data_IF_646823857088
#
_entry.id   IF_646823857088
#
_cell.length_a   1.000
_cell.length_b   1.000
_cell.length_c   1.000
_cell.angle_alpha   90.00
_cell.angle_beta   90.00
_cell.angle_gamma   90.00
#
_symmetry.space_group_name_H-M   'P 1'
#
loop_
_entity.id
_entity.type
_entity.pdbx_description
1 polymer ?
#
# COMPACT_ATOMS: atom_id res chain seq x y z
N UNK A 1 -43.66 -4.14 28.32
CA UNK A 1 -42.36 -3.52 27.37
C UNK A 1 -42.42 -4.73 25.75
N UNK A 2 -42.51 -4.55 24.82
CA UNK A 2 -42.43 -5.34 23.95
C UNK A 2 -41.02 -5.63 23.91
N UNK A 3 -40.34 -6.67 23.09
CA UNK A 3 -38.90 -7.16 22.20
C UNK A 3 -38.52 -6.34 21.50
N UNK A 4 -39.57 -5.28 20.96
CA UNK A 4 -39.35 -4.65 19.83
C UNK A 4 -38.92 -3.12 20.52
N UNK A 5 -39.48 -2.83 21.27
CA UNK A 5 -39.55 -1.47 22.59
C UNK A 5 -38.10 -1.73 23.25
N UNK A 6 -37.49 -2.79 23.27
CA UNK A 6 -35.90 -2.89 24.12
C UNK A 6 -34.90 -2.98 22.53
N UNK A 7 -35.17 -3.43 21.69
CA UNK A 7 -34.51 -3.96 20.27
C UNK A 7 -34.26 -1.87 19.43
N UNK A 8 -35.37 -1.24 20.04
CA UNK A 8 -35.57 0.36 19.67
C UNK A 8 -34.24 0.80 20.68
N UNK A 9 -33.97 0.66 21.36
CA UNK A 9 -33.05 1.03 22.33
C UNK A 9 -31.47 0.75 22.05
N UNK A 10 -31.12 2.13 21.17
CA UNK A 10 -29.76 2.36 21.07
C UNK A 10 -29.87 1.97 19.28
N UNK A 11 -30.78 2.26 18.57
CA UNK A 11 -31.03 1.97 17.03
C UNK A 11 -31.33 3.22 16.61
N UNK A 12 -30.19 3.93 15.81
CA UNK A 12 -30.72 5.39 14.94
C UNK A 12 -31.35 5.02 13.99
N UNK A 13 -31.95 4.07 13.42
CA UNK A 13 -32.60 4.32 12.01
C UNK A 13 -34.05 4.50 12.40
N UNK A 14 -34.95 4.67 11.39
CA UNK A 14 -36.24 5.42 12.02
C UNK A 14 -37.67 3.60 12.03
N UNK A 15 -38.58 3.66 12.66
CA UNK A 15 -39.30 2.65 12.95
C UNK A 15 -39.21 1.94 11.90
N UNK A 16 -39.86 2.58 10.40
CA UNK A 16 -40.32 2.01 9.23
C UNK A 16 -38.97 1.11 8.54
N UNK A 17 -37.58 1.78 8.84
CA UNK A 17 -36.68 1.06 8.23
C UNK A 17 -36.09 -0.29 8.95
N UNK A 18 -36.57 0.06 10.41
CA UNK A 18 -36.13 -1.05 11.72
C UNK A 18 -37.14 -2.14 10.98
N UNK A 19 -38.20 -1.98 10.67
CA UNK A 19 -39.14 -3.13 10.16
C UNK A 19 -38.75 -3.78 9.12
N UNK A 20 -38.13 -2.84 8.13
CA UNK A 20 -37.74 -3.51 6.65
C UNK A 20 -36.18 -3.95 7.10
N UNK A 21 -35.32 -3.51 8.12
CA UNK A 21 -34.00 -4.60 7.86
C UNK A 21 -34.23 -5.73 9.09
N UNK A 22 -35.64 -5.78 8.88
CA UNK A 22 -35.79 -7.58 9.46
C UNK A 22 -36.08 -8.49 8.58
N UNK A 23 -36.59 -8.18 7.63
CA UNK A 23 -37.24 -8.93 6.42
C UNK A 23 -36.05 -8.88 5.29
N UNK A 24 -35.50 -7.70 5.05
CA UNK A 24 -35.01 -7.25 4.14
C UNK A 24 -33.51 -7.32 4.22
N UNK A 25 -32.36 -7.76 3.63
CA UNK A 25 -30.73 -7.89 3.38
C UNK A 25 -30.10 -6.32 2.71
N UNK A 26 -31.22 -5.46 2.21
CA UNK A 26 -30.39 -4.62 1.49
C UNK A 26 -30.50 -3.46 2.33
N UNK A 27 -31.01 -3.54 3.40
CA UNK A 27 -30.56 -2.21 4.46
C UNK A 27 -30.09 -3.27 6.15
N UNK A 28 -29.66 -2.49 6.44
CA UNK A 28 -29.27 -2.63 8.02
C UNK A 28 -28.91 -1.06 8.91
N UNK A 29 -30.33 -1.35 9.56
CA UNK A 29 -29.83 -0.41 10.56
C UNK A 29 -28.70 -0.30 11.90
N UNK A 30 -27.86 0.85 11.78
CA UNK A 30 -27.06 1.02 12.75
C UNK A 30 -27.48 1.13 14.34
N UNK A 31 -26.82 0.37 14.90
CA UNK A 31 -26.62 1.05 16.73
C UNK A 31 -26.07 1.67 17.13
N UNK A 32 -25.97 2.80 18.23
CA UNK A 32 -25.16 3.56 18.62
C UNK A 32 -23.89 3.03 18.79
N UNK A 33 -23.47 1.74 19.66
CA UNK A 33 -22.08 1.00 19.17
C UNK A 33 -21.51 1.04 18.25
N UNK A 34 -22.02 0.48 16.78
CA UNK A 34 -21.62 0.33 15.69
C UNK A 34 -21.51 1.58 14.65
N UNK A 35 -22.17 2.92 15.17
CA UNK A 35 -22.18 4.00 14.61
C UNK A 35 -20.78 4.33 14.89
N UNK A 36 -20.46 4.49 16.48
CA UNK A 36 -19.42 5.13 17.00
C UNK A 36 -17.86 4.26 16.34
N UNK A 37 -18.40 2.75 16.42
CA UNK A 37 -17.07 2.36 15.64
C UNK A 37 -16.95 2.51 14.53
N UNK A 38 -17.86 2.56 13.87
CA UNK A 38 -18.06 3.10 12.37
C UNK A 38 -17.13 4.36 12.40
N UNK A 39 -17.65 5.67 12.78
CA UNK A 39 -17.18 6.50 12.82
C UNK A 39 -15.18 6.61 13.29
N UNK A 40 -15.23 5.74 14.29
CA UNK A 40 -13.39 5.36 14.53
C UNK A 40 -12.80 4.91 13.31
N UNK A 41 -13.49 3.94 12.52
CA UNK A 41 -12.72 3.41 11.07
C UNK A 41 -12.81 4.65 9.50
N UNK A 42 -13.97 5.54 9.65
CA UNK A 42 -14.14 6.74 9.32
C UNK A 42 -13.15 7.94 9.72
N UNK A 43 -12.17 7.71 10.45
CA UNK A 43 -11.58 8.67 11.40
C UNK A 43 -10.02 8.54 11.21
N UNK A 44 -10.14 7.04 10.79
CA UNK A 44 -8.70 6.49 10.78
C UNK A 44 -8.34 6.49 9.42
N UNK A 45 -9.25 6.24 8.60
CA UNK A 45 -9.63 6.52 6.51
C UNK A 45 -8.68 8.13 6.26
N UNK A 46 -9.93 9.07 7.59
CA UNK A 46 -9.21 10.26 7.06
C UNK A 46 -8.31 11.01 7.29
N UNK A 47 -7.61 9.88 8.14
CA UNK A 47 -6.07 10.17 8.69
C UNK A 47 -5.12 9.77 7.56
N UNK A 48 -5.41 8.47 6.92
CA UNK A 48 -4.61 7.91 5.85
C UNK A 48 -5.37 8.95 4.70
N UNK A 49 -6.45 9.14 4.15
CA UNK A 49 -6.44 10.09 3.06
C UNK A 49 -5.97 11.43 2.88
N UNK A 50 -5.63 12.30 4.28
CA UNK A 50 -4.67 13.46 4.70
C UNK A 50 -3.59 13.12 4.46
N UNK A 51 -2.82 11.94 4.56
CA UNK A 51 -1.30 11.57 4.75
C UNK A 51 -1.40 11.23 3.81
N UNK A 52 -1.82 10.19 2.80
CA UNK A 52 -1.67 9.89 1.16
C UNK A 52 -1.65 11.64 -0.09
N UNK A 53 -2.55 11.72 0.96
CA UNK A 53 -2.89 12.98 -0.37
C UNK A 53 -2.09 14.15 0.00
N UNK A 54 -1.21 14.32 1.34
CA UNK A 54 -0.16 14.85 1.48
C UNK A 54 1.24 14.34 0.35
N UNK A 55 1.44 13.27 0.74
CA UNK A 55 2.13 12.80 -0.62
C UNK A 55 2.35 12.99 -1.92
N UNK A 56 1.12 13.02 -2.18
CA UNK A 56 0.64 13.21 -3.78
C UNK A 56 0.85 14.79 -3.78
N UNK A 57 0.96 15.82 -2.90
CA UNK A 57 0.85 17.01 -3.19
C UNK A 57 2.29 17.45 -3.05
N UNK A 58 3.01 16.54 -2.41
CA UNK A 58 4.52 16.92 -2.80
C UNK A 58 5.09 16.42 -3.97
N UNK A 59 4.66 15.22 -4.20
CA UNK A 59 5.02 14.69 -5.63
C UNK A 59 4.43 15.78 -7.12
N UNK A 60 3.20 16.03 -6.61
CA UNK A 60 3.03 17.11 -7.44
C UNK A 60 3.57 17.92 -7.83
N UNK A 61 3.98 18.93 -6.69
CA UNK A 61 4.90 20.20 -6.63
C UNK A 61 5.87 20.03 -7.28
N UNK A 62 6.66 18.86 -6.75
CA UNK A 62 8.04 18.58 -7.74
C UNK A 62 7.52 18.30 -8.98
N UNK A 63 6.95 17.79 -9.68
CA UNK A 63 6.62 17.21 -11.54
C UNK A 63 6.22 19.00 -11.67
N UNK A 64 5.42 20.00 -11.04
CA UNK A 64 5.36 20.94 -11.76
C UNK A 64 6.44 21.83 -11.79
N UNK A 65 7.17 21.70 -10.57
CA UNK A 65 8.97 22.57 -10.68
C UNK A 65 9.55 22.05 -11.91
N UNK A 66 9.86 20.61 -12.19
CA UNK A 66 10.59 19.86 -12.99
C UNK A 66 10.29 20.09 -14.11
N UNK A 67 8.66 20.20 -14.61
CA UNK A 67 7.85 20.98 -15.95
C UNK A 67 8.18 22.29 -16.55
N UNK A 68 8.65 23.41 -15.11
CA UNK A 68 8.48 24.78 -15.11
C UNK A 68 10.63 25.15 -15.54
N UNK A 69 11.27 24.28 -15.02
CA UNK A 69 12.67 23.85 -14.76
C UNK A 69 13.59 23.28 -15.54
N UNK A 70 13.24 22.45 -16.18
CA UNK A 70 13.55 21.37 -16.97
C UNK A 70 13.44 21.69 -18.90
N UNK A 71 14.16 21.33 -19.67
CA UNK A 71 13.65 21.51 -20.75
C UNK A 71 13.52 20.35 -21.16
N UNK A 72 12.54 20.43 -22.21
CA UNK A 72 11.51 18.81 -22.30
C UNK A 72 12.25 17.60 -23.05
N UNK A 73 13.31 17.14 -23.20
CA UNK A 73 13.76 16.13 -23.77
C UNK A 73 14.55 15.09 -21.91
N UNK A 74 14.44 15.86 -20.80
CA UNK A 74 14.19 15.58 -19.62
C UNK A 74 13.53 15.55 -18.57
N UNK A 75 12.29 15.15 -19.00
CA UNK A 75 10.83 15.38 -18.55
C UNK A 75 10.76 13.69 -17.76
N UNK A 76 11.23 13.10 -17.73
CA UNK A 76 10.96 11.65 -17.07
C UNK A 76 10.47 12.06 -15.37
N UNK A 77 9.35 11.88 -15.42
CA UNK A 77 8.22 11.55 -14.13
C UNK A 77 9.18 10.70 -13.04
N UNK A 78 9.24 9.10 -13.87
CA UNK A 78 9.91 8.28 -13.38
C UNK A 78 11.31 7.75 -13.77
N UNK A 79 12.38 7.51 -12.87
CA UNK A 79 13.73 7.23 -13.26
C UNK A 79 13.77 5.97 -12.62
N UNK A 80 13.00 5.03 -11.60
CA UNK A 80 13.36 4.21 -10.92
C UNK A 80 12.03 2.98 -11.11
N UNK A 81 11.63 1.60 -11.44
CA UNK A 81 10.83 1.06 -11.24
C UNK A 81 10.50 1.32 -10.18
N UNK A 82 11.11 1.20 -8.79
CA UNK A 82 10.25 1.27 -7.40
C UNK A 82 9.52 2.60 -7.34
N UNK A 83 10.01 3.79 -7.85
CA UNK A 83 8.95 4.84 -7.87
C UNK A 83 7.71 4.94 -8.67
N UNK A 84 7.48 3.81 -9.19
CA UNK A 84 6.32 3.52 -10.26
C UNK A 84 5.55 2.60 -9.18
N UNK A 85 5.95 1.46 -8.72
CA UNK A 85 5.48 0.67 -7.59
C UNK A 85 4.88 1.36 -6.07
N UNK A 86 5.90 2.19 -5.68
CA UNK A 86 5.24 3.28 -4.62
C UNK A 86 3.83 4.07 -4.91
N UNK A 87 4.05 4.92 -6.09
CA UNK A 87 3.39 5.50 -6.87
C UNK A 87 1.53 4.72 -7.17
N UNK A 88 1.67 3.27 -7.39
CA UNK A 88 1.10 2.67 -7.75
C UNK A 88 -0.13 2.20 -6.27
N UNK A 89 0.81 2.16 -5.10
CA UNK A 89 0.35 1.55 -3.64
C UNK A 89 -0.28 3.12 -3.35
N UNK A 90 0.42 4.19 -3.02
CA UNK A 90 -0.49 5.21 -2.91
C UNK A 90 -1.04 5.64 -3.50
N UNK A 91 -1.61 5.11 -4.90
CA UNK A 91 -2.99 5.75 -5.57
C UNK A 91 -4.20 4.47 -5.11
N UNK A 92 -3.77 3.00 -4.91
CA UNK A 92 -4.29 2.39 -3.96
C UNK A 92 -4.95 2.65 -2.72
N UNK A 93 -4.19 2.82 -1.58
CA UNK A 93 -4.27 3.78 -0.49
C UNK A 93 -4.77 4.86 -0.41
N UNK A 94 -4.97 5.77 -1.55
CA UNK A 94 -5.84 6.85 -1.71
C UNK A 94 -7.35 6.32 -1.85
N UNK A 95 -7.41 5.23 -2.79
CA UNK A 95 -9.00 4.69 -2.72
C UNK A 95 -9.47 3.90 -2.11
N UNK A 96 -8.77 3.14 -0.89
CA UNK A 96 -9.14 2.63 0.11
C UNK A 96 -9.66 3.46 0.97
N UNK A 97 -8.51 4.79 1.23
CA UNK A 97 -9.02 5.89 2.35
C UNK A 97 -10.14 6.58 1.95
N UNK A 98 -10.60 6.85 0.92
CA UNK A 98 -11.91 7.18 0.33
C UNK A 98 -12.47 6.30 0.40
N UNK A 99 -12.88 5.04 0.61
CA UNK A 99 -13.83 3.90 0.67
C UNK A 99 -14.06 3.95 2.08
N UNK A 100 -12.76 3.82 3.12
CA UNK A 100 -13.31 3.98 4.53
C UNK A 100 -14.11 5.46 4.52
N UNK A 101 -13.53 6.40 4.15
CA UNK A 101 -14.38 7.96 4.62
C UNK A 101 -15.62 8.19 4.13
N UNK A 102 -15.94 7.56 3.16
CA UNK A 102 -17.65 7.73 2.74
C UNK A 102 -18.45 6.58 3.91
N UNK A 103 -18.09 5.92 4.71
CA UNK A 103 -18.95 5.46 6.03
C UNK A 103 -19.33 6.81 6.67
N UNK A 104 -19.27 7.67 6.82
CA UNK A 104 -19.20 8.93 7.35
C UNK A 104 -21.15 9.32 6.95
N UNK A 105 -21.03 9.21 5.53
CA UNK A 105 -22.78 8.85 5.38
C UNK A 105 -23.57 8.19 6.14
N UNK A 106 -23.12 6.92 6.01
CA UNK A 106 -23.86 5.60 6.77
C UNK A 106 -23.92 6.06 8.72
N UNK A 107 -23.11 6.50 9.02
CA UNK A 107 -22.77 6.89 10.26
C UNK A 107 -23.91 8.18 10.64
N UNK A 108 -24.00 9.23 9.47
CA UNK A 108 -24.92 9.96 9.48
C UNK A 108 -26.40 9.55 9.59
N UNK A 109 -26.66 8.54 8.40
CA UNK A 109 -28.25 8.13 8.40
C UNK A 109 -28.52 7.12 9.26
N UNK A 110 -27.32 6.43 10.44
CA UNK A 110 -27.85 5.78 10.99
C UNK A 110 -27.83 4.20 10.24
N UNK A 111 -28.07 3.68 8.82
CA UNK A 111 -28.63 2.42 8.61
C UNK A 111 -27.25 2.47 7.25
N UNK A 112 -27.51 1.84 6.90
CA UNK A 112 -26.67 1.22 5.81
C UNK A 112 -27.17 0.48 4.85
N UNK A 113 -27.92 0.76 3.58
CA UNK A 113 -28.74 0.28 2.19
C UNK A 113 -28.21 0.83 0.62
N UNK A 114 -28.58 -0.49 0.11
CA UNK A 114 -28.08 -0.62 -1.54
C UNK A 114 -28.32 0.42 -1.75
N UNK A 115 -28.04 0.72 -2.76
CA UNK A 115 -28.24 2.45 -4.32
C UNK A 115 -26.92 2.40 -4.55
N UNK A 116 -26.84 3.53 -5.78
CA UNK A 116 -25.69 3.92 -5.68
C UNK A 116 -24.64 4.49 -5.13
N UNK A 117 -24.74 4.75 -3.94
CA UNK A 117 -23.54 5.53 -3.01
C UNK A 117 -22.78 4.03 -2.47
N UNK A 118 -23.92 3.03 -2.44
CA UNK A 118 -23.38 2.02 -1.99
C UNK A 118 -22.23 1.17 -3.10
N UNK A 119 -22.84 1.13 -4.18
CA UNK A 119 -22.24 0.68 -5.19
C UNK A 119 -21.11 1.20 -5.33
N UNK A 120 -20.91 2.53 -5.56
CA UNK A 120 -19.68 3.30 -5.12
C UNK A 120 -18.49 3.10 -4.42
N UNK A 121 -19.55 2.95 -3.31
CA UNK A 121 -18.37 2.49 -1.69
C UNK A 121 -18.11 1.74 -2.20
N UNK A 122 -18.72 -0.12 -2.32
CA UNK A 122 -18.14 -1.30 -2.36
C UNK A 122 -16.58 -1.20 -3.40
N UNK A 123 -17.43 -0.76 -5.00
CA UNK A 123 -16.21 -0.59 -5.70
C UNK A 123 -14.85 0.38 -5.49
N UNK A 124 -14.93 0.92 -4.72
CA UNK A 124 -13.96 2.06 -4.36
C UNK A 124 -13.28 1.16 -3.58
N UNK A 125 -13.47 0.72 -2.97
CA UNK A 125 -12.68 -0.29 -1.34
C UNK A 125 -12.86 -1.68 -2.11
N UNK A 126 -13.00 -2.25 -3.20
CA UNK A 126 -12.31 -3.73 -3.68
C UNK A 126 -11.54 -3.01 -4.45
N UNK A 127 -11.48 -1.54 -5.13
CA UNK A 127 -10.44 -1.23 -6.11
C UNK A 127 -9.33 -0.65 -5.01
N UNK A 128 -9.46 -0.03 -4.13
CA UNK A 128 -8.15 0.16 -3.23
C UNK A 128 -7.60 -0.80 -2.49
N UNK A 129 -8.39 -1.74 -1.66
CA UNK A 129 -7.85 -2.76 -1.22
C UNK A 129 -7.01 -3.69 -2.07
N UNK A 130 -7.83 -4.22 -3.04
CA UNK A 130 -6.94 -5.18 -3.72
C UNK A 130 -5.62 -4.87 -4.61
N UNK A 131 -5.93 -3.54 -4.86
CA UNK A 131 -5.16 -2.78 -5.54
C UNK A 131 -3.91 -2.93 -4.64
N UNK A 132 -3.65 -1.93 -3.28
CA UNK A 132 -2.81 -2.02 -2.31
C UNK A 132 -1.93 -3.72 -1.97
N UNK A 133 -2.96 -4.91 -1.93
CA UNK A 133 -2.53 -6.35 -1.95
C UNK A 133 -1.48 -6.66 -3.10
N UNK A 134 -2.13 -6.73 -4.18
CA UNK A 134 -1.14 -7.16 -5.36
C UNK A 134 0.39 -5.95 -5.30
N UNK A 135 -0.15 -4.33 -5.16
CA UNK A 135 1.05 -4.01 -5.40
C UNK A 135 2.06 -3.96 -4.13
N UNK A 136 1.90 -4.33 -2.87
CA UNK A 136 2.64 -4.67 -2.05
C UNK A 136 3.01 -6.27 -2.43
N UNK A 137 2.43 -7.35 -2.93
CA UNK A 137 3.08 -8.45 -3.69
C UNK A 137 4.50 -8.14 -4.65
N UNK A 138 4.04 -7.55 -5.61
CA UNK A 138 4.38 -6.96 -6.76
C UNK A 138 6.15 -6.15 -5.66
N UNK A 139 5.94 -5.59 -4.73
CA UNK A 139 7.11 -4.50 -4.13
C UNK A 139 7.69 -5.65 -3.46
N UNK A 140 7.36 -6.69 -2.88
CA UNK A 140 7.86 -7.22 -2.20
C UNK A 140 8.75 -8.62 -3.27
N UNK A 141 8.13 -8.98 -3.90
CA UNK A 141 8.82 -9.82 -5.23
C UNK A 141 10.11 -9.20 -5.72
N UNK A 142 10.07 -8.16 -6.03
CA UNK A 142 11.10 -6.89 -6.62
C UNK A 142 12.28 -6.35 -5.43
N UNK A 143 11.70 -6.39 -4.29
CA UNK A 143 12.50 -5.79 -3.69
C UNK A 143 13.64 -6.92 -3.26
N UNK A 144 12.91 -8.81 -3.36
CA UNK A 144 13.61 -9.73 -2.92
C UNK A 144 14.39 -9.92 -4.32
N UNK A 145 13.78 -10.23 -5.65
CA UNK A 145 14.48 -10.27 -6.61
C UNK A 145 16.02 -9.54 -6.65
N UNK A 146 15.78 -8.39 -6.09
CA UNK A 146 16.84 -7.23 -6.21
C UNK A 146 17.87 -7.46 -5.15
N UNK A 147 17.76 -7.82 -4.27
CA UNK A 147 18.71 -8.21 -3.33
C UNK A 147 19.59 -9.37 -3.50
N UNK A 148 18.35 -10.63 -3.64
CA UNK A 148 19.26 -11.96 -3.48
C UNK A 148 19.62 -12.63 -4.59
N UNK A 149 18.82 -12.09 -5.78
CA UNK A 149 19.52 -12.28 -7.13
C UNK A 149 20.78 -11.58 -8.03
N UNK A 150 20.96 -10.45 -6.64
CA UNK A 150 21.78 -9.02 -7.48
C UNK A 150 20.93 -9.04 -9.02
N UNK A 151 19.99 -9.56 -9.51
CA UNK A 151 19.26 -8.55 -10.95
C UNK A 151 18.46 -7.94 -10.60
N UNK A 152 19.24 -6.61 -9.97
CA UNK A 152 18.66 -5.33 -10.11
C UNK A 152 17.16 -5.39 -11.98
N UNK A 153 16.36 -5.38 -11.32
CA UNK A 153 14.96 -5.30 -12.66
C UNK A 153 15.52 -3.79 -13.01
N UNK A 154 16.29 -3.31 -13.76
CA UNK A 154 16.24 -2.14 -14.67
C UNK A 154 15.41 -1.38 -15.30
N UNK A 155 14.21 -2.34 -15.96
CA UNK A 155 13.26 -2.01 -16.98
C UNK A 155 12.12 -1.35 -16.38
N UNK A 156 12.17 -0.10 -16.58
CA UNK A 156 10.94 0.68 -16.31
C UNK A 156 10.01 -0.19 -17.10
N UNK A 157 10.09 -0.52 -18.54
CA UNK A 157 8.86 -0.54 -19.28
C UNK A 157 7.89 -2.24 -19.08
N UNK A 158 9.05 -3.25 -18.61
CA UNK A 158 8.92 -4.35 -18.15
C UNK A 158 8.10 -3.88 -16.95
N UNK A 159 8.49 -3.55 -15.95
CA UNK A 159 7.44 -2.82 -14.85
C UNK A 159 5.88 -1.95 -14.76
N UNK A 160 6.19 -1.20 -16.01
CA UNK A 160 5.24 -0.76 -16.51
C UNK A 160 3.97 -1.84 -16.51
N UNK A 161 4.69 -2.52 -17.48
CA UNK A 161 3.79 -3.70 -17.76
C UNK A 161 3.35 -4.42 -17.08
N UNK A 162 3.67 -5.08 -16.33
CA UNK A 162 3.09 -6.03 -14.67
C UNK A 162 2.46 -5.14 -14.13
N UNK A 163 2.42 -3.85 -14.28
CA UNK A 163 1.88 -2.85 -13.38
C UNK A 163 0.30 -2.45 -14.06
N UNK A 164 0.16 -2.10 -15.46
CA UNK A 164 -0.49 -1.99 -16.50
C UNK A 164 -1.69 -3.42 -15.81
N UNK A 165 -0.76 -4.51 -16.63
CA UNK A 165 -1.58 -5.78 -16.32
C UNK A 165 -2.21 -5.92 -15.13
N UNK A 166 -1.86 -5.55 -13.88
CA UNK A 166 -2.11 -6.12 -12.46
C UNK A 166 -3.82 -4.98 -12.41
N UNK A 167 -3.38 -3.34 -12.94
CA UNK A 167 -4.53 -2.58 -12.94
C UNK A 167 -5.48 -2.99 -13.55
N UNK A 168 -5.46 -3.68 -14.87
CA UNK A 168 -6.25 -4.14 -15.61
C UNK A 168 -7.26 -5.07 -14.84
N UNK A 169 -6.20 -6.13 -14.70
CA UNK A 169 -7.07 -7.40 -14.26
C UNK A 169 -7.92 -6.80 -12.78
N UNK A 170 -7.19 -5.94 -11.90
CA UNK A 170 -8.65 -5.65 -10.94
C UNK A 170 -9.56 -5.12 -11.62
N UNK A 171 -9.63 -3.94 -12.48
CA UNK A 171 -10.84 -3.12 -12.84
C UNK A 171 -11.24 -3.96 -13.26
N UNK A 172 -11.15 -5.07 -14.24
CA UNK A 172 -11.42 -6.20 -14.68
C UNK A 172 -12.36 -6.74 -14.15
N UNK A 173 -11.67 -7.13 -12.87
CA UNK A 173 -12.56 -8.36 -11.83
C UNK A 173 -13.70 -7.45 -11.35
N UNK A 174 -13.62 -6.12 -11.15
CA UNK A 174 -14.62 -5.42 -10.23
C UNK A 174 -15.61 -5.06 -11.59
N UNK A 175 -15.00 -4.77 -12.73
CA UNK A 175 -16.60 -4.73 -13.66
C UNK A 175 -17.15 -5.98 -13.73
N UNK A 176 -16.50 -7.03 -14.09
CA UNK A 176 -17.24 -8.12 -14.59
C UNK A 176 -18.08 -8.46 -13.15
N UNK A 177 -17.51 -8.35 -12.01
CA UNK A 177 -18.28 -8.84 -11.19
C UNK A 177 -19.75 -7.83 -10.83
N UNK A 178 -19.86 -6.93 -11.13
CA UNK A 178 -20.72 -5.79 -11.24
C UNK A 178 -21.58 -5.95 -12.20
N UNK A 179 -21.37 -6.16 -13.50
CA UNK A 179 -22.21 -6.61 -14.90
C UNK A 179 -22.91 -7.61 -14.51
N UNK A 180 -22.17 -8.70 -14.60
CA UNK A 180 -22.90 -10.62 -14.34
C UNK A 180 -23.44 -10.75 -13.14
N UNK A 181 -23.36 -9.93 -12.33
CA UNK A 181 -24.36 -9.74 -11.08
C UNK A 181 -25.42 -8.27 -11.19
N UNK A 182 -25.73 -7.83 -12.08
CA UNK A 182 -26.79 -6.42 -12.45
C UNK A 182 -28.13 -6.76 -12.67
N UNK A 183 -29.32 -6.77 -11.98
CA UNK A 183 -30.59 -7.58 -12.43
C UNK A 183 -31.43 -6.51 -11.24
N UNK A 184 -32.82 -7.35 -11.53
CA UNK A 184 -34.08 -6.60 -10.49
C UNK A 184 -33.59 -7.46 -9.56
N UNK A 185 -33.80 -6.97 -8.46
CA UNK A 185 -33.52 -7.35 -7.06
C UNK A 185 -31.94 -8.28 -7.01
N UNK A 186 -31.31 -7.83 -7.67
CA UNK A 186 -29.93 -8.29 -7.34
C UNK A 186 -28.77 -7.23 -6.75
N UNK A 187 -28.59 -7.45 -6.09
CA UNK A 187 -27.23 -6.15 -5.51
C UNK A 187 -26.25 -6.30 -5.25
N UNK A 188 -25.14 -6.30 -6.54
CA UNK A 188 -23.26 -7.12 -6.19
C UNK A 188 -23.26 -6.39 -5.11
N UNK A 189 -23.13 -5.23 -4.72
CA UNK A 189 -22.69 -4.62 -3.62
C UNK A 189 -23.56 -4.25 -2.47
N UNK A 190 -23.63 -4.60 -1.73
CA UNK A 190 -24.53 -4.81 -0.35
C UNK A 190 -24.03 -4.31 0.99
N UNK A 191 -24.82 -4.19 2.14
CA UNK A 191 -24.42 -4.09 3.27
C UNK A 191 -23.20 -5.43 3.98
N UNK A 192 -22.65 -5.38 4.22
CA UNK A 192 -21.56 -6.41 4.54
C UNK A 192 -20.78 -6.37 5.93
N UNK A 193 -21.65 -6.59 7.49
CA UNK A 193 -22.83 -6.12 7.21
C UNK A 193 -22.97 -4.42 7.41
N UNK A 194 -21.72 -3.28 8.28
CA UNK A 194 -21.84 -2.43 8.48
C UNK A 194 -21.57 -1.90 7.64
N UNK A 195 -20.83 -1.39 6.24
CA UNK A 195 -20.82 -0.99 5.00
C UNK A 195 -20.75 -1.77 3.73
N UNK A 196 -20.88 -0.53 2.84
CA UNK A 196 -21.27 -1.62 1.42
C UNK A 196 -19.97 -2.12 1.01
N UNK A 197 -20.14 -3.34 0.48
CA UNK A 197 -19.03 -4.05 -0.31
C UNK A 197 -19.82 -5.58 -0.78
N UNK A 198 -19.14 -6.52 -1.28
CA UNK A 198 -19.48 -7.23 -2.04
C UNK A 198 -20.38 -8.20 -1.59
N UNK A 199 -21.43 -8.08 -1.98
CA UNK A 199 -22.71 -9.46 -0.94
C UNK A 199 -22.69 -10.48 -0.59
N UNK A 200 -22.95 -10.79 0.25
CA UNK A 200 -22.96 -11.72 0.89
C UNK A 200 -23.21 -13.88 0.38
N UNK A 201 -24.41 -12.94 -0.98
CA UNK A 201 -24.32 -14.11 -2.22
C UNK A 201 -23.20 -14.91 -2.86
N UNK A 202 -22.13 -13.66 -3.20
CA UNK A 202 -21.28 -13.90 -3.96
C UNK A 202 -19.46 -14.07 -3.30
N UNK A 203 -19.69 -15.35 -2.34
CA UNK A 203 -18.91 -15.91 -1.97
C UNK A 203 -17.77 -16.07 -2.74
N UNK A 204 -17.68 -16.80 -3.86
CA UNK A 204 -16.84 -16.67 -5.26
C UNK A 204 -15.90 -15.86 -5.84
N UNK A 205 -16.97 -14.27 -5.80
CA UNK A 205 -16.44 -13.29 -5.96
C UNK A 205 -15.22 -12.36 -4.91
N UNK A 206 -15.69 -12.44 -3.67
CA UNK A 206 -14.92 -12.21 -2.77
C UNK A 206 -13.92 -12.73 -2.76
N UNK A 207 -13.43 -13.85 -2.67
CA UNK A 207 -12.40 -14.28 -2.43
C UNK A 207 -11.85 -14.63 -3.75
N UNK A 208 -11.63 -14.44 -5.12
CA UNK A 208 -11.10 -14.36 -6.62
C UNK A 208 -10.86 -12.50 -6.81
N UNK A 209 -11.73 -11.74 -6.35
CA UNK A 209 -11.78 -10.38 -6.57
C UNK A 209 -10.93 -9.97 -4.98
N UNK A 210 -10.73 -10.10 -4.11
CA UNK A 210 -10.01 -9.62 -3.54
C UNK A 210 -9.57 -10.83 -2.33
N UNK A 211 -9.74 -11.39 -1.36
CA UNK A 211 -8.97 -11.98 -0.38
C UNK A 211 -8.28 -12.74 -0.86
N UNK A 212 -8.17 -13.60 -2.30
CA UNK A 212 -7.10 -14.88 -2.73
C UNK A 212 -5.60 -13.49 -2.84
N UNK A 213 -5.91 -12.30 -2.94
CA UNK A 213 -4.40 -12.01 -3.37
C UNK A 213 -4.30 -10.91 -2.03
N UNK A 214 -5.05 -10.89 -0.77
CA UNK A 214 -4.67 -10.67 0.91
C UNK A 214 -3.72 -12.02 0.95
N UNK A 215 -4.03 -12.76 0.63
CA UNK A 215 -3.38 -14.12 1.53
C UNK A 215 -1.95 -14.55 0.95
N UNK A 216 -2.00 -14.39 -0.54
CA UNK A 216 -1.06 -14.42 -1.46
C UNK A 216 0.45 -13.40 -0.91
N UNK A 217 -0.37 -12.21 -0.71
CA UNK A 217 0.65 -11.48 -0.51
C UNK A 217 1.18 -11.28 0.83
N UNK A 218 0.24 -12.11 2.20
CA UNK A 218 0.74 -12.28 2.89
C UNK A 218 2.04 -13.37 3.47
N UNK A 219 1.56 -14.48 2.41
CA UNK A 219 1.91 -16.06 2.75
C UNK A 219 3.63 -15.48 2.20
N UNK A 220 3.61 -14.53 0.87
CA UNK A 220 4.43 -14.43 0.00
C UNK A 220 5.16 -13.25 1.06
N UNK A 221 5.03 -12.22 1.61
CA UNK A 221 5.69 -11.78 2.26
C UNK A 221 6.26 -12.03 3.37
N UNK A 222 5.37 -12.91 4.56
CA UNK A 222 6.17 -13.80 5.32
C UNK A 222 7.25 -14.73 4.59
N UNK A 223 7.30 -15.32 3.77
CA UNK A 223 8.48 -16.38 2.98
C UNK A 223 9.91 -15.51 2.48
N UNK A 224 9.59 -14.34 2.27
CA UNK A 224 10.54 -13.49 1.23
C UNK A 224 10.95 -12.90 2.76
N UNK A 225 10.32 -12.59 4.11
CA UNK A 225 10.71 -11.58 4.93
C UNK A 225 11.98 -12.09 5.81
N UNK A 226 11.29 -13.88 5.84
CA UNK A 226 12.44 -14.36 6.84
C UNK A 226 13.85 -14.98 6.73
N UNK A 227 14.54 -15.16 5.10
CA UNK A 227 15.50 -15.13 4.82
C UNK A 227 16.20 -14.04 5.09
N UNK A 228 15.78 -12.76 4.55
CA UNK A 228 15.86 -11.31 4.23
C UNK A 228 16.33 -10.55 5.56
N UNK A 229 15.65 -11.26 6.46
CA UNK A 229 15.81 -10.84 8.10
C UNK A 229 17.21 -11.06 8.27
N UNK A 230 17.80 -12.68 8.14
CA UNK A 230 18.52 -13.00 8.58
C UNK A 230 19.81 -12.96 7.27
N UNK A 231 19.42 -12.44 6.37
CA UNK A 231 20.70 -11.91 5.85
C UNK A 231 21.01 -10.39 6.28
N UNK A 232 20.11 -9.73 6.34
CA UNK A 232 20.62 -8.11 6.84
C UNK A 232 21.30 -8.75 8.25
N UNK A 233 20.70 -9.28 9.46
CA UNK A 233 21.64 -9.64 10.52
C UNK A 233 22.81 -10.23 10.20
N UNK A 234 23.63 -10.36 8.76
CA UNK A 234 24.77 -10.62 9.08
C UNK A 234 25.01 -12.40 9.29
N UNK A 235 23.78 -13.16 9.23
CA UNK A 235 23.86 -14.78 9.77
C UNK A 235 23.77 -15.47 8.08
N UNK A 236 23.55 -14.64 6.98
CA UNK A 236 23.54 -15.32 6.18
C UNK A 236 24.14 -15.09 4.80
N UNK A 237 25.07 -15.16 4.23
CA UNK A 237 26.05 -14.88 3.06
C UNK A 237 26.08 -15.85 2.02
N UNK A 238 25.40 -15.19 0.85
CA UNK A 238 25.01 -15.95 -0.23
C UNK A 238 25.54 -16.03 -1.00
N UNK A 239 26.04 -17.39 -1.92
CA UNK A 239 27.08 -17.70 -3.07
C UNK A 239 27.15 -16.73 -3.92
N UNK A 240 27.77 -15.95 -4.91
CA UNK A 240 27.98 -14.82 -6.42
C UNK A 240 27.64 -15.83 -7.06
N UNK A 241 27.93 -17.24 -7.26
CA UNK A 241 27.41 -17.63 -8.53
C UNK A 241 26.25 -18.67 -8.52
N UNK A 242 25.86 -18.58 -7.28
CA UNK A 242 24.50 -19.42 -7.50
C UNK A 242 23.61 -19.21 -6.27
N UNK A 243 22.35 -18.32 -6.71
CA UNK A 243 21.65 -17.99 -6.07
C UNK A 243 20.67 -18.78 -4.72
N UNK A 244 20.44 -20.04 -5.02
CA UNK A 244 20.33 -20.72 -4.13
C UNK A 244 21.53 -21.40 -2.73
N UNK A 245 22.29 -21.13 -3.37
CA UNK A 245 23.24 -21.58 -2.52
C UNK A 245 23.87 -20.06 -1.09
N UNK A 246 23.48 -20.75 0.48
CA UNK A 246 23.61 -19.78 0.97
C UNK A 246 24.05 -20.48 2.16
N UNK A 247 24.92 -19.85 2.72
CA UNK A 247 25.70 -20.11 3.81
C UNK A 247 25.97 -19.57 5.51
N UNK A 248 25.18 -20.28 6.27
CA UNK A 248 25.17 -19.10 7.39
C UNK A 248 26.46 -18.95 8.21
N UNK A 249 27.13 -18.00 9.26
CA UNK A 249 27.91 -17.57 9.40
C UNK A 249 27.54 -16.92 10.65
N UNK A 250 28.50 -16.80 11.83
CA UNK A 250 28.42 -15.99 13.01
C UNK A 250 28.54 -14.42 12.61
N UNK A 251 27.87 -13.61 13.33
CA UNK A 251 27.71 -12.14 12.75
C UNK A 251 29.31 -11.92 13.06
N UNK A 252 29.60 -11.42 12.11
CA UNK A 252 31.05 -10.97 12.07
C UNK A 252 31.14 -9.33 13.13
N UNK A 253 31.57 -8.88 13.56
CA UNK A 253 31.31 -7.67 15.24
C UNK A 253 32.15 -6.54 13.91
N UNK A 254 33.11 -7.24 13.16
CA UNK A 254 33.96 -6.55 12.25
C UNK A 254 33.38 -5.79 11.24
N UNK A 255 32.41 -6.47 10.79
CA UNK A 255 31.76 -6.23 9.32
C UNK A 255 31.77 -4.65 8.51
N UNK A 256 31.89 -4.47 7.64
CA UNK A 256 32.66 -3.16 6.95
C UNK A 256 31.21 -2.32 7.30
N UNK A 257 31.38 -0.68 7.69
CA UNK A 257 30.18 -0.04 7.93
C UNK A 257 29.34 0.76 6.90
N UNK A 258 30.09 0.17 5.38
CA UNK A 258 29.14 0.03 4.27
C UNK A 258 28.54 -1.13 4.01
N UNK A 259 28.94 -2.16 3.86
CA UNK A 259 27.76 -3.67 4.60
C UNK A 259 26.94 -3.25 5.19
N UNK A 260 27.05 -2.66 6.56
CA UNK A 260 25.98 -2.74 7.63
C UNK A 260 24.78 -1.49 7.09
N UNK A 261 25.40 -0.32 6.49
CA UNK A 261 24.44 0.65 5.94
C UNK A 261 23.38 0.23 4.75
N UNK A 262 24.22 -0.81 3.91
CA UNK A 262 23.42 -1.01 3.03
C UNK A 262 22.25 -2.24 3.39
N UNK A 263 22.51 -3.29 4.40
CA UNK A 263 21.82 -4.56 5.06
C UNK A 263 20.56 -3.81 6.07
N UNK A 264 20.60 -2.59 6.52
CA UNK A 264 20.19 -2.12 7.47
C UNK A 264 18.56 -1.25 6.08
N UNK A 265 19.56 -0.22 4.96
CA UNK A 265 18.33 0.12 3.86
C UNK A 265 17.85 -0.78 3.24
N UNK A 266 17.99 -1.98 3.01
CA UNK A 266 17.28 -3.39 2.61
C UNK A 266 16.00 -3.98 3.73
N UNK A 267 16.55 -3.48 5.10
CA UNK A 267 15.56 -3.86 6.02
C UNK A 267 14.58 -2.75 6.29
N UNK A 268 14.55 -1.52 5.81
CA UNK A 268 13.74 -0.86 5.79
C UNK A 268 12.81 -0.83 4.65
N UNK A 269 13.60 -1.45 3.32
CA UNK A 269 12.49 -1.56 2.16
C UNK A 269 11.25 -3.07 2.44
N UNK A 270 11.67 -3.82 3.44
CA UNK A 270 11.22 -4.69 3.73
C UNK A 270 9.86 -3.97 5.05
N UNK A 271 9.80 -3.02 5.35
CA UNK A 271 8.55 -2.50 6.18
C UNK A 271 7.21 -2.41 5.70
N UNK A 272 7.11 -1.69 3.94
CA UNK A 272 5.61 -1.99 3.86
C UNK A 272 5.05 -3.23 3.78
N UNK A 273 6.08 -4.51 3.41
CA UNK A 273 4.97 -5.92 3.47
C UNK A 273 4.95 -6.10 4.82
N UNK A 274 6.04 -5.45 5.60
CA UNK A 274 5.72 -6.01 7.12
C UNK A 274 4.15 -4.92 8.04
N UNK A 275 4.06 -3.87 7.77
CA UNK A 275 3.34 -3.06 8.12
C UNK A 275 1.68 -3.81 7.19
N UNK A 276 1.75 -3.76 6.09
CA UNK A 276 1.00 -5.03 5.35
C UNK A 276 0.69 -6.15 5.93
N UNK A 277 0.97 -6.90 6.54
CA UNK A 277 0.98 -8.43 7.53
C UNK A 277 0.38 -7.64 8.68
N UNK A 278 0.91 -6.50 9.91
CA UNK A 278 0.10 -6.17 10.45
C UNK A 278 -1.36 -5.84 10.52
N UNK A 279 -1.64 -5.23 9.32
CA UNK A 279 -2.72 -4.69 9.32
C UNK A 279 -3.59 -5.39 8.54
N UNK A 280 -3.01 -6.70 7.83
CA UNK A 280 -4.06 -7.45 6.74
C UNK A 280 -3.94 -8.56 7.45
N UNK A 281 -3.79 -9.51 8.03
CA UNK A 281 -3.96 -10.72 9.38
C UNK A 281 -4.91 -10.33 9.96
N UNK A 282 -4.58 -9.83 11.20
CA UNK A 282 -6.13 -9.42 11.96
C UNK A 282 -7.34 -9.12 10.99
N UNK A 283 -7.33 -8.36 10.09
CA UNK A 283 -8.54 -8.11 9.15
C UNK A 283 -8.70 -9.63 8.78
N UNK A 284 -8.42 -10.28 7.96
CA UNK A 284 -8.64 -11.64 6.89
C UNK A 284 -9.00 -12.74 8.41
N UNK A 285 -8.23 -12.99 9.51
CA UNK A 285 -8.56 -13.92 10.82
C UNK A 285 -10.20 -13.28 10.85
N UNK A 286 -10.42 -12.07 11.36
CA UNK A 286 -11.96 -11.81 12.07
C UNK A 286 -12.88 -11.89 10.22
N UNK A 287 -12.73 -11.83 9.44
CA UNK A 287 -13.58 -11.79 7.99
C UNK A 287 -13.70 -13.17 8.16
N UNK A 288 -12.83 -13.80 8.29
CA UNK A 288 -12.55 -15.39 8.16
C UNK A 288 -13.55 -16.37 9.13
N UNK A 289 -13.42 -16.21 10.01
CA UNK A 289 -14.02 -16.70 11.18
C UNK A 289 -15.85 -15.74 10.99
N UNK A 290 -16.04 -14.84 10.29
CA UNK A 290 -17.57 -14.17 10.20
C UNK A 290 -18.01 -15.05 9.04
N UNK A 291 -17.17 -15.36 7.78
CA UNK A 291 -18.12 -16.62 7.14
C UNK A 291 -17.73 -17.79 7.42
N UNK A 292 -17.27 -18.35 8.42
CA UNK A 292 -17.98 -19.86 8.75
C UNK A 292 -18.63 -19.60 9.55
N UNK A 293 -18.49 -18.91 10.50
CA UNK A 293 -19.63 -18.35 11.84
C UNK A 293 -20.08 -17.19 11.90
N UNK A 294 -20.76 -16.85 11.33
CA UNK A 294 -21.67 -15.77 10.97
C UNK A 294 -22.06 -15.70 12.87
N UNK A 295 -22.15 -14.30 12.83
CA UNK A 295 -21.97 -13.98 14.10
C UNK A 295 -21.20 -14.07 15.04
N UNK A 296 -20.72 -14.97 15.07
CA UNK A 296 -19.57 -15.27 16.03
C UNK A 296 -18.33 -14.11 16.87
N UNK A 297 -18.31 -12.81 15.54
CA UNK A 297 -17.53 -11.83 15.96
C UNK A 297 -18.05 -10.20 16.54
N UNK A 298 -17.92 -10.12 17.76
CA UNK A 298 -18.09 -8.59 18.02
C UNK A 298 -17.99 -7.67 17.27
N UNK A 299 -18.78 -6.69 16.84
CA UNK A 299 -18.56 -5.78 16.21
C UNK A 299 -17.63 -4.93 16.51
N UNK A 300 -17.38 -4.55 18.09
CA UNK A 300 -16.15 -3.88 18.62
C UNK A 300 -14.69 -4.43 17.58
N UNK A 301 -14.88 -5.84 17.81
CA UNK A 301 -13.59 -6.64 17.62
C UNK A 301 -13.18 -5.79 15.85
N UNK A 302 -14.19 -6.14 15.16
CA UNK A 302 -14.09 -5.72 14.04
C UNK A 302 -13.91 -4.28 13.86
N UNK A 303 -14.33 -3.58 14.47
CA UNK A 303 -14.50 -2.05 13.93
C UNK A 303 -12.78 -1.68 14.60
N UNK A 304 -12.21 -1.83 15.76
CA UNK A 304 -11.10 -1.81 15.87
C UNK A 304 -10.15 -2.39 15.12
N UNK A 305 -10.11 -3.53 14.49
CA UNK A 305 -9.00 -4.27 13.41
C UNK A 305 -9.43 -3.34 12.08
N UNK A 306 -10.49 -2.77 11.90
CA UNK A 306 -10.67 -2.50 10.71
C UNK A 306 -9.83 -0.98 10.94
N UNK A 307 -10.11 -0.36 11.91
CA UNK A 307 -9.54 1.34 11.94
C UNK A 307 -8.02 0.86 11.98
N UNK A 308 -7.29 -0.09 12.22
CA UNK A 308 -6.04 -0.85 12.05
C UNK A 308 -5.61 -0.87 10.89
N UNK A 309 -6.54 -1.08 10.13
CA UNK A 309 -6.45 -1.21 8.40
C UNK A 309 -6.53 -0.11 7.81
N UNK A 310 -7.51 0.87 8.02
CA UNK A 310 -8.33 2.18 8.10
C UNK A 310 -6.48 3.17 7.72
N UNK A 311 -5.87 2.48 8.98
CA UNK A 311 -5.02 3.23 8.79
C UNK A 311 -2.87 3.35 8.05
N UNK A 312 -3.44 1.58 7.10
CA UNK A 312 -1.90 1.63 6.65
C UNK A 312 -1.77 2.38 5.76
N UNK A 313 -2.72 3.54 4.91
CA UNK A 313 -2.17 4.72 3.79
C UNK A 313 -1.46 5.33 4.61
N UNK A 314 -2.15 6.10 6.09
CA UNK A 314 -0.40 6.93 6.66
C UNK A 314 0.48 6.02 6.77
N UNK A 315 0.39 5.16 7.67
CA UNK A 315 1.43 4.11 7.47
C UNK A 315 2.46 3.62 6.43
N UNK A 316 2.45 4.02 5.43
CA UNK A 316 3.06 3.62 4.09
C UNK A 316 3.53 5.15 3.60
N UNK A 317 2.60 6.14 4.18
CA UNK A 317 2.98 7.67 4.23
C UNK A 317 4.47 7.65 4.64
N UNK A 318 4.05 7.04 5.86
CA UNK A 318 5.26 7.87 7.66
C UNK A 318 6.50 6.90 6.96
N UNK A 319 6.01 5.58 6.59
CA UNK A 319 7.04 4.76 5.84
C UNK A 319 7.93 5.59 4.66
N UNK A 320 7.47 6.30 4.10
CA UNK A 320 7.81 6.37 2.50
C UNK A 320 8.65 8.17 3.14
N UNK A 321 8.28 8.72 4.04
CA UNK A 321 9.04 10.13 4.12
C UNK A 321 10.03 9.52 5.19
N UNK A 322 9.84 8.93 6.42
CA UNK A 322 11.38 8.79 6.96
C UNK A 322 12.51 7.58 6.01
N UNK A 323 11.66 6.84 5.35
CA UNK A 323 13.24 6.19 4.59
C UNK A 323 13.40 6.19 2.88
N UNK A 324 12.74 7.15 2.76
CA UNK A 324 13.65 7.85 1.49
C UNK A 324 12.96 9.04 1.22
N UNK A 325 13.40 9.90 2.18
CA UNK A 325 13.22 11.54 2.01
C UNK A 325 13.94 11.93 0.32
N UNK A 326 15.20 11.45 0.17
CA UNK A 326 15.81 11.80 -1.02
C UNK A 326 15.31 11.08 -2.61
N UNK A 327 14.57 10.08 -2.89
CA UNK A 327 14.19 9.65 -3.76
C UNK A 327 14.24 11.21 -4.83
N UNK A 328 14.34 10.25 -5.89
CA UNK A 328 14.16 11.85 -7.13
C UNK A 328 12.99 12.69 -7.32
N UNK A 329 11.92 11.02 -7.04
CA UNK A 329 10.13 12.00 -6.80
C UNK A 329 10.15 12.98 -5.65
N UNK A 330 10.78 12.93 -4.97
CA UNK A 330 10.56 13.83 -3.44
C UNK A 330 11.50 14.78 -3.32
N UNK A 331 12.70 14.16 -3.80
CA UNK A 331 13.99 15.29 -3.30
C UNK A 331 13.68 16.84 -3.56
N UNK A 332 14.02 17.32 -2.74
CA UNK A 332 13.97 19.27 -2.49
C UNK A 332 14.98 19.69 -3.94
N UNK A 333 14.22 20.54 -4.74
CA UNK A 333 14.95 21.09 -6.24
C UNK A 333 16.24 21.95 -5.18
N UNK A 334 17.74 21.09 -5.68
CA UNK A 334 18.69 22.16 -5.24
C UNK A 334 18.75 23.01 -6.30
N UNK A 335 18.84 24.22 -5.16
CA UNK A 335 19.26 25.71 -5.96
C UNK A 335 20.84 25.51 -6.18
N UNK A 336 21.18 24.53 -7.04
CA UNK A 336 22.80 25.05 -7.81
C UNK A 336 22.51 24.85 -9.16
N UNK A 337 21.77 25.14 -9.91
CA UNK A 337 21.94 25.42 -11.10
C UNK A 337 21.58 26.84 -11.85
N UNK A 338 22.05 27.79 -10.63
CA UNK A 338 21.86 29.19 -11.02
C UNK A 338 23.84 29.60 -10.75
N UNK A 339 24.66 29.77 -11.82
CA UNK A 339 25.66 30.84 -11.78
C UNK A 339 26.89 30.11 -11.93
N UNK A 340 27.21 28.99 -12.58
CA UNK A 340 28.39 29.69 -13.62
C UNK A 340 28.83 28.88 -14.72
N UNK A 341 28.90 30.61 -15.58
CA UNK A 341 29.46 30.04 -17.06
C UNK A 341 30.92 29.37 -17.65
N UNK A 342 31.08 28.66 -18.05
CA UNK A 342 32.50 27.91 -18.35
C UNK A 342 33.35 29.10 -19.33
N UNK A 343 34.17 30.14 -18.10
CA UNK A 343 35.51 30.72 -18.86
C UNK A 343 35.96 30.08 -20.05
N UNK A 344 36.26 30.32 -21.06
CA UNK A 344 37.33 29.81 -21.89
C UNK A 344 38.88 30.53 -22.02
N UNK A 345 40.00 29.97 -21.71
CA UNK A 345 41.09 30.25 -22.14
C UNK A 345 42.27 29.83 -21.21
N UNK A 346 43.24 29.39 -21.83
CA UNK A 346 44.68 29.06 -21.22
C UNK A 346 45.11 27.87 -21.53
N UNK A 347 45.70 27.17 -22.92
CA UNK A 347 47.05 26.21 -22.57
C UNK A 347 48.58 25.99 -21.73
N UNK A 348 48.96 25.62 -21.05
CA UNK A 348 50.51 25.49 -20.79
C UNK A 348 50.98 23.80 -20.05
N UNK A 349 51.94 23.73 -20.03
CA UNK A 349 52.53 22.01 -20.42
C UNK A 349 53.53 21.94 -19.14
N UNK A 350 53.46 20.68 -19.06
CA UNK A 350 54.17 19.60 -18.70
C UNK A 350 55.08 19.42 -17.11
N UNK A 351 54.98 18.85 -16.30
CA UNK A 351 56.09 17.90 -15.59
C UNK A 351 55.97 17.32 -14.37
N UNK A 352 56.09 15.61 -14.34
CA UNK A 352 55.87 14.64 -12.75
C UNK A 352 56.33 15.44 -11.63
N UNK A 353 56.09 15.46 -10.95
CA UNK A 353 56.78 14.21 -9.83
C UNK A 353 55.99 14.02 -8.23
N UNK A 354 56.28 12.93 -7.83
CA UNK A 354 56.07 12.00 -6.58
C UNK A 354 55.13 12.61 -5.35
N UNK A 355 53.95 11.63 -4.94
CA UNK A 355 53.79 11.37 -3.65
C UNK A 355 52.29 11.95 -3.17
N UNK A 356 51.44 11.20 -2.16
CA UNK A 356 50.85 11.11 -1.42
C UNK A 356 49.23 11.54 -1.39
N UNK A 357 48.33 10.95 -0.72
CA UNK A 357 47.14 10.63 -0.31
C UNK A 357 46.19 11.52 -0.39
N UNK A 358 45.21 10.73 -1.10
CA UNK A 358 43.74 10.87 -0.58
C UNK A 358 42.44 11.75 -1.14
N UNK A 359 41.61 10.69 -2.10
CA UNK A 359 40.44 11.02 -2.21
C UNK A 359 39.82 10.11 -3.59
N UNK A 360 39.89 8.67 -3.51
CA UNK A 360 39.19 8.06 -4.12
C UNK A 360 37.17 8.89 -4.21
N UNK A 361 37.24 9.28 -5.23
CA UNK A 361 35.71 9.96 -5.57
C UNK A 361 34.77 9.29 -5.46
N UNK A 362 34.39 8.92 -4.20
CA UNK A 362 32.64 7.95 -3.74
C UNK A 362 31.95 8.45 -4.83
N UNK A 363 31.12 8.52 -6.30
CA UNK A 363 30.17 8.86 -6.45
C UNK A 363 29.06 7.95 -6.13
N UNK A 364 28.55 8.70 -5.37
CA UNK A 364 27.53 8.34 -3.96
C UNK A 364 26.00 7.83 -4.93
N UNK A 365 26.08 7.13 -5.84
CA UNK A 365 24.72 6.56 -6.14
C UNK A 365 23.64 6.45 -5.31
N UNK A 366 22.46 7.42 -5.04
CA UNK A 366 22.40 7.63 -4.04
C UNK A 366 20.62 7.23 -4.46
N UNK A 367 20.85 5.88 -4.86
CA UNK A 367 18.99 5.35 -5.31
C UNK A 367 19.41 3.55 -5.70
N UNK A 368 20.25 3.71 -5.59
CA UNK A 368 20.27 1.68 -5.80
C UNK A 368 20.38 1.01 -4.67
N UNK A 369 19.12 -0.53 -4.70
CA UNK A 369 19.37 -0.95 -4.13
C UNK A 369 20.75 -1.56 -3.74
N UNK A 370 21.36 -1.86 -2.80
CA UNK A 370 22.78 -2.42 -2.26
C UNK A 370 22.81 -3.61 -3.42
N UNK A 371 24.61 -3.48 -4.25
CA UNK A 371 24.52 -4.03 -4.78
C UNK A 371 25.48 -5.27 -4.23
N UNK A 372 25.12 -6.54 -4.36
CA UNK A 372 26.23 -7.74 -3.71
C UNK A 372 27.65 -6.91 -4.05
N UNK A 373 28.72 -6.88 -2.86
CA UNK A 373 30.05 -6.80 -3.02
C UNK A 373 31.30 -7.89 -3.19
#
# INVERSE_FOLDING_TARGET
MSAIAKAQLGIICTAEDFERSLNDTTIRCLTRGESIGLTIVSEAGLLSLLAVSYVYAIILRNIAWRIRNLHRDKLRVFHQPMDLLMFSLFTADLLQAIGAVLDIKWVHDGKVEVGTFCDAQGIIQQLGETGVGITTLLISIYTFLGIWIGRNIRSLRKTAYVMTAAWSFIIFMVVLGNELNEGPGKHYESPTPYWCWIGPGYLQWRIWGEYVWFWITLVVSFVLYLPLYLWSRGNIKIDDEIWWKFRFQRVDPLADPALKGGRYRALIMLAYPLVYCISILPLSVVRWITFVHPNSVSGTATFAIVSIYGLSGACNAVLLLTTRPESELFSKPTLYAAGRAPSPLGAYSIQNDFDRSGSTDVEVELGRLPSRS
#
